data_IF_012990353134
#
_entry.id   IF_012990353134
#
_cell.length_a   1.000
_cell.length_b   1.000
_cell.length_c   1.000
_cell.angle_alpha   90.00
_cell.angle_beta   90.00
_cell.angle_gamma   90.00
#
_symmetry.space_group_name_H-M   'P 1'
#
loop_
_entity.id
_entity.type
_entity.pdbx_description
1 polymer ?
#
# COMPACT_ATOMS: atom_id res chain seq x y z
N UNK A 1 -15.90 -11.66 5.82
CA UNK A 1 -15.01 -11.19 6.44
C UNK A 1 -14.02 -12.17 7.57
N UNK A 2 -12.91 -12.52 6.91
CA UNK A 2 -12.29 -13.59 8.56
C UNK A 2 -10.86 -13.04 9.10
N UNK A 3 -11.40 -11.78 9.40
CA UNK A 3 -10.42 -10.68 10.28
C UNK A 3 -10.23 -11.90 12.12
N UNK A 4 -9.32 -11.29 12.40
CA UNK A 4 -9.33 -11.96 14.27
C UNK A 4 -9.64 -13.36 13.76
N UNK A 5 -9.06 -14.34 13.45
CA UNK A 5 -8.79 -15.95 13.31
C UNK A 5 -8.13 -15.90 13.53
N UNK A 6 -7.56 -17.97 13.92
CA UNK A 6 -6.47 -18.32 13.49
C UNK A 6 -6.11 -18.94 12.31
N UNK A 7 -6.05 -18.54 11.65
CA UNK A 7 -5.50 -18.62 10.08
C UNK A 7 -4.27 -18.75 9.82
N UNK A 8 -3.27 -19.78 9.89
CA UNK A 8 -1.98 -19.45 9.83
C UNK A 8 -1.46 -19.72 8.10
N UNK A 9 -2.22 -20.71 7.42
CA UNK A 9 -1.62 -21.44 6.42
C UNK A 9 -2.73 -21.09 5.36
N UNK A 10 -2.76 -21.20 4.05
CA UNK A 10 -3.30 -21.22 2.84
C UNK A 10 -2.66 -21.75 1.76
N UNK A 11 -3.63 -22.69 1.80
CA UNK A 11 -2.90 -23.99 0.30
C UNK A 11 -4.03 -23.90 -0.84
N UNK A 12 -3.18 -24.54 -1.71
CA UNK A 12 -4.34 -24.27 -2.84
C UNK A 12 -5.51 -24.58 -2.85
N UNK A 13 -5.67 -26.08 -2.28
CA UNK A 13 -7.26 -26.48 -2.00
C UNK A 13 -7.96 -25.74 -1.24
N UNK A 14 -7.45 -24.80 -0.54
CA UNK A 14 -8.39 -23.89 0.20
C UNK A 14 -9.09 -22.73 -0.47
N UNK A 15 -8.96 -22.36 -1.91
CA UNK A 15 -9.21 -21.47 -2.56
C UNK A 15 -10.13 -22.51 -3.98
N UNK A 16 -9.97 -23.63 -3.70
CA UNK A 16 -10.10 -24.48 -5.08
C UNK A 16 -11.76 -24.07 -5.66
N UNK A 17 -13.11 -23.65 -4.64
CA UNK A 17 -14.19 -23.39 -4.76
C UNK A 17 -13.96 -21.65 -5.88
N UNK A 18 -13.36 -20.87 -5.15
CA UNK A 18 -12.99 -19.62 -5.96
C UNK A 18 -12.66 -19.56 -7.55
N UNK A 19 -11.40 -20.66 -8.11
CA UNK A 19 -11.41 -20.73 -9.32
C UNK A 19 -12.55 -21.54 -10.04
N UNK A 20 -13.48 -21.97 -9.21
CA UNK A 20 -14.94 -22.21 -9.68
C UNK A 20 -15.74 -21.56 -10.05
N UNK A 21 -15.45 -19.95 -9.35
CA UNK A 21 -16.49 -18.61 -9.70
C UNK A 21 -15.97 -17.49 -9.74
N UNK A 22 -15.11 -17.32 -10.73
CA UNK A 22 -14.38 -16.39 -12.25
C UNK A 22 -15.09 -15.18 -11.88
N UNK A 23 -16.42 -15.05 -11.82
CA UNK A 23 -17.42 -13.88 -11.53
C UNK A 23 -17.32 -13.15 -10.16
N UNK A 24 -17.20 -13.93 -9.18
CA UNK A 24 -17.44 -13.64 -7.97
C UNK A 24 -16.42 -11.90 -7.78
N UNK A 25 -17.13 -11.06 -7.69
CA UNK A 25 -16.74 -9.52 -7.05
C UNK A 25 -16.86 -10.16 -5.21
N UNK A 26 -15.87 -10.88 -5.24
CA UNK A 26 -15.47 -10.69 -3.82
C UNK A 26 -14.27 -10.00 -3.00
N UNK A 27 -14.66 -9.43 -2.07
CA UNK A 27 -13.86 -8.47 -0.63
C UNK A 27 -13.51 -9.73 0.31
N UNK A 28 -12.23 -9.92 0.32
CA UNK A 28 -11.68 -10.62 1.68
C UNK A 28 -10.64 -9.53 2.74
N UNK A 29 -10.86 -9.95 3.83
CA UNK A 29 -10.23 -9.64 4.70
C UNK A 29 -9.37 -10.39 5.86
N UNK A 30 -8.66 -10.65 5.53
CA UNK A 30 -7.43 -11.66 6.34
C UNK A 30 -7.36 -10.94 7.47
N UNK A 31 -7.01 -9.24 7.86
CA UNK A 31 -6.49 -9.15 9.18
C UNK A 31 -6.41 -9.55 10.40
N UNK A 32 -5.32 -9.40 11.26
CA UNK A 32 -5.31 -10.04 12.32
C UNK A 32 -5.44 -11.98 12.65
N UNK A 33 -4.82 -12.44 11.85
CA UNK A 33 -4.67 -13.46 11.66
C UNK A 33 -3.21 -13.94 11.06
N UNK A 34 -2.67 -14.98 12.71
CA UNK A 34 -1.12 -15.31 11.95
C UNK A 34 -0.68 -16.21 11.26
N UNK A 35 -0.70 -15.30 9.92
CA UNK A 35 -0.37 -15.67 8.66
C UNK A 35 1.32 -16.17 8.62
N UNK A 36 1.91 -17.65 8.40
CA UNK A 36 3.08 -17.60 8.28
C UNK A 36 3.26 -18.24 7.19
N UNK A 37 2.56 -18.58 6.69
CA UNK A 37 2.56 -19.66 5.11
C UNK A 37 1.49 -19.25 4.20
N UNK A 38 1.62 -18.89 2.94
CA UNK A 38 1.02 -18.69 1.39
C UNK A 38 1.89 -20.01 0.92
N UNK A 39 0.63 -21.10 0.40
CA UNK A 39 1.41 -21.67 -1.00
C UNK A 39 1.68 -21.02 -1.50
N UNK A 40 2.53 -21.27 -2.45
CA UNK A 40 3.00 -20.70 -4.06
C UNK A 40 1.80 -21.36 -4.91
N UNK A 41 1.47 -20.47 -5.76
CA UNK A 41 0.54 -20.73 -7.03
C UNK A 41 -0.80 -20.55 -6.09
N UNK A 42 -1.28 -20.90 -4.48
CA UNK A 42 -2.77 -20.62 -4.78
C UNK A 42 -3.25 -19.84 -4.78
N UNK A 43 -3.08 -17.91 -5.44
CA UNK A 43 -4.00 -17.47 -5.81
C UNK A 43 -3.49 -17.12 -7.32
N UNK A 44 -3.00 -18.31 -7.97
CA UNK A 44 -3.36 -18.24 -9.87
C UNK A 44 -4.46 -18.17 -10.14
N UNK A 45 -4.95 -16.98 -11.23
CA UNK A 45 -6.03 -17.50 -11.70
C UNK A 45 -6.83 -16.51 -10.90
N UNK A 46 -6.95 -16.31 -9.53
CA UNK A 46 -7.71 -15.72 -8.67
C UNK A 46 -7.87 -14.54 -8.46
N UNK A 47 -9.02 -14.00 -8.67
CA UNK A 47 -9.41 -12.43 -9.10
C UNK A 47 -10.25 -12.00 -7.76
N UNK A 48 -10.02 -10.97 -7.13
CA UNK A 48 -10.71 -10.56 -6.01
C UNK A 48 -10.61 -8.63 -6.22
N UNK A 49 -11.61 -8.80 -5.64
CA UNK A 49 -12.25 -7.22 -5.20
C UNK A 49 -11.50 -6.29 -4.62
N UNK A 50 -10.98 -6.71 -3.25
CA UNK A 50 -10.31 -6.02 -2.37
C UNK A 50 -9.83 -7.41 -1.47
N UNK A 51 -8.32 -7.37 -0.99
CA UNK A 51 -8.16 -8.11 -0.16
C UNK A 51 -7.15 -7.63 0.82
N UNK A 52 -7.72 -7.50 2.31
CA UNK A 52 -6.79 -6.64 3.29
C UNK A 52 -5.81 -7.55 4.10
N UNK A 53 -4.21 -7.63 4.22
CA UNK A 53 -3.88 -8.12 5.31
C UNK A 53 -3.45 -7.48 6.08
N UNK A 54 -3.61 -6.89 6.95
CA UNK A 54 -3.19 -5.91 8.04
C UNK A 54 -2.60 -6.48 9.46
N UNK A 55 -0.99 -6.60 9.98
CA UNK A 55 -1.02 -7.15 11.23
C UNK A 55 -1.10 -8.75 11.20
N UNK A 56 -0.38 -9.73 9.62
CA UNK A 56 -0.52 -10.45 9.69
C UNK A 56 0.60 -11.41 10.04
N UNK A 57 1.84 -10.86 9.96
CA UNK A 57 3.06 -11.28 9.48
C UNK A 57 3.80 -11.04 11.03
N UNK A 58 4.61 -11.87 11.77
CA UNK A 58 5.34 -11.47 12.76
C UNK A 58 6.72 -11.77 12.53
N UNK A 59 7.20 -11.31 11.11
CA UNK A 59 8.27 -10.33 10.73
C UNK A 59 8.81 -10.43 9.08
N UNK A 60 9.47 -9.64 8.89
CA UNK A 60 10.06 -9.58 7.54
C UNK A 60 10.04 -10.66 6.39
N UNK A 61 10.75 -11.79 6.82
CA UNK A 61 11.03 -12.88 5.84
C UNK A 61 9.51 -13.49 5.88
N UNK A 62 9.08 -13.66 7.28
CA UNK A 62 7.35 -14.34 6.88
C UNK A 62 6.66 -13.45 5.91
N UNK A 63 6.43 -11.97 6.13
CA UNK A 63 5.79 -11.22 4.80
C UNK A 63 6.16 -11.33 3.83
N UNK A 64 7.40 -11.49 3.57
CA UNK A 64 8.08 -11.38 1.83
C UNK A 64 7.59 -13.18 1.43
N UNK A 65 7.57 -13.96 2.31
CA UNK A 65 7.23 -15.43 1.57
C UNK A 65 5.85 -15.39 1.22
N UNK A 66 4.91 -14.95 2.16
CA UNK A 66 3.73 -15.21 2.00
C UNK A 66 3.05 -13.94 0.66
N UNK A 67 3.65 -12.89 0.87
CA UNK A 67 3.48 -11.89 -0.53
C UNK A 67 3.92 -12.71 -1.79
N UNK A 68 5.29 -13.15 -2.01
CA UNK A 68 5.38 -14.50 -2.79
C UNK A 68 4.28 -15.62 -3.27
N UNK A 69 3.80 -15.84 -1.98
CA UNK A 69 2.59 -17.00 -2.24
C UNK A 69 1.59 -16.17 -2.95
N UNK A 70 1.19 -15.08 -3.08
CA UNK A 70 0.28 -14.49 -3.65
C UNK A 70 0.34 -14.14 -5.32
N UNK A 71 1.30 -14.64 -5.81
CA UNK A 71 1.60 -14.53 -7.36
C UNK A 71 0.45 -15.44 -8.02
N UNK A 72 -0.06 -14.12 -9.31
CA UNK A 72 -0.89 -14.35 -9.81
C UNK A 72 -1.86 -14.21 -9.34
N UNK A 73 -2.13 -13.34 -8.29
CA UNK A 73 -3.40 -12.82 -7.99
C UNK A 73 -4.16 -11.54 -8.67
N UNK A 74 -4.85 -11.14 -9.29
CA UNK A 74 -5.45 -9.70 -9.63
C UNK A 74 -6.80 -9.59 -8.75
N UNK A 75 -6.04 -8.26 -8.35
CA UNK A 75 -6.97 -7.46 -7.49
C UNK A 75 -6.85 -6.61 -7.55
N UNK A 76 -8.77 -5.27 -7.39
CA UNK A 76 -8.76 -4.61 -7.79
C UNK A 76 -8.26 -3.44 -6.83
N UNK A 77 -8.07 -3.76 -5.52
CA UNK A 77 -7.90 -3.15 -4.46
C UNK A 77 -6.67 -4.19 -3.36
N UNK A 78 -5.68 -3.33 -2.80
CA UNK A 78 -5.01 -4.49 -2.31
C UNK A 78 -4.57 -3.26 -0.94
N UNK A 79 -4.88 -4.33 0.28
CA UNK A 79 -4.41 -2.85 1.67
C UNK A 79 -3.58 -3.96 2.24
N UNK A 80 -2.31 -3.18 2.44
CA UNK A 80 -1.42 -4.16 3.48
C UNK A 80 -1.03 -3.02 4.62
N UNK A 81 -0.50 -3.49 5.62
CA UNK A 81 0.41 -2.55 6.76
C UNK A 81 -0.14 -3.55 8.11
N UNK A 82 -0.41 -2.41 9.23
CA UNK A 82 -0.24 -2.96 10.92
C UNK A 82 -1.71 -1.71 11.37
N UNK A 83 -1.42 -2.01 12.86
CA UNK A 83 -2.18 -1.42 13.90
C UNK A 83 -1.53 -0.94 14.81
N UNK A 84 -1.44 0.33 15.79
CA UNK A 84 -0.57 0.89 16.65
C UNK A 84 -0.92 -0.13 17.87
N UNK A 85 -1.63 -0.68 18.21
CA UNK A 85 -1.69 -1.51 19.52
C UNK A 85 -1.43 -2.78 19.23
N UNK A 86 -1.22 -3.14 18.31
CA UNK A 86 -0.62 -4.64 18.45
C UNK A 86 1.11 -4.88 17.99
N UNK A 87 1.46 -6.28 17.56
CA UNK A 87 2.81 -6.32 17.79
C UNK A 87 3.00 -6.23 16.06
N UNK A 88 4.31 -5.57 15.88
CA UNK A 88 4.52 -4.48 14.66
C UNK A 88 6.12 -5.26 13.97
N UNK A 89 6.09 -5.31 12.43
CA UNK A 89 7.74 -5.89 12.05
C UNK A 89 8.75 -4.72 12.36
N UNK A 90 9.70 -5.08 12.78
CA UNK A 90 10.60 -4.38 13.61
C UNK A 90 11.13 -4.45 12.08
N UNK A 91 12.10 -4.97 11.20
CA UNK A 91 12.78 -4.53 10.20
C UNK A 91 12.22 -4.69 9.11
N UNK A 92 11.56 -3.55 8.81
CA UNK A 92 10.83 -3.41 7.07
C UNK A 92 11.69 -2.96 6.27
N UNK A 93 12.03 -3.33 5.18
CA UNK A 93 13.25 -3.02 4.38
C UNK A 93 12.42 -2.56 3.00
N UNK A 94 13.45 -2.30 1.82
CA UNK A 94 12.90 -2.17 0.75
C UNK A 94 12.24 -3.33 -0.20
N UNK A 95 13.01 -4.57 0.19
CA UNK A 95 12.77 -5.91 -0.11
C UNK A 95 11.33 -6.50 -0.06
N UNK A 96 10.55 -5.91 1.06
CA UNK A 96 9.46 -6.38 1.66
C UNK A 96 8.59 -6.24 0.62
N UNK A 97 8.41 -5.29 -0.57
CA UNK A 97 7.60 -5.60 -1.53
C UNK A 97 7.66 -6.25 -3.21
N UNK A 98 8.85 -6.39 -2.84
CA UNK A 98 9.36 -7.16 -3.98
C UNK A 98 8.48 -8.52 -4.64
N UNK A 99 7.74 -9.00 -4.03
CA UNK A 99 6.53 -10.39 -4.04
C UNK A 99 5.56 -9.29 -5.10
N UNK A 100 4.82 -8.21 -4.85
CA UNK A 100 4.06 -7.86 -5.56
C UNK A 100 4.20 -7.08 -6.71
N UNK A 101 5.34 -7.48 -7.56
CA UNK A 101 5.46 -7.46 -8.18
C UNK A 101 5.23 -8.47 -9.68
N UNK A 102 4.49 -9.40 -8.68
CA UNK A 102 3.81 -11.24 -9.24
C UNK A 102 2.72 -10.59 -9.26
N UNK A 103 2.13 -9.49 -8.99
CA UNK A 103 0.72 -9.76 -9.04
C UNK A 103 0.08 -8.31 -10.31
N UNK A 104 -1.22 -8.62 -10.11
CA UNK A 104 -1.64 -6.98 -10.78
C UNK A 104 -3.01 -6.25 -9.85
N UNK A 105 -2.14 -5.14 -9.54
CA UNK A 105 -3.04 -4.44 -8.89
C UNK A 105 -3.76 -3.35 -9.21
N UNK A 106 -4.68 -3.18 -9.57
CA UNK A 106 -5.44 -1.83 -9.58
C UNK A 106 -4.87 -0.41 -8.17
N UNK A 107 -5.34 -0.84 -7.46
CA UNK A 107 -5.44 0.44 -6.03
C UNK A 107 -4.32 -0.30 -5.12
N UNK A 108 -3.55 0.19 -4.83
CA UNK A 108 -2.87 -0.24 -3.74
C UNK A 108 -2.75 1.08 -2.28
N UNK A 109 -2.69 0.59 -1.17
CA UNK A 109 -2.92 1.23 0.22
C UNK A 109 -2.16 0.10 1.42
N UNK A 110 -1.54 1.24 1.45
CA UNK A 110 -0.10 0.77 2.66
C UNK A 110 -0.85 1.42 4.12
N UNK A 111 -1.15 1.03 4.93
CA UNK A 111 -2.25 1.60 6.56
C UNK A 111 -1.28 1.68 7.54
N UNK A 112 -0.31 2.47 8.06
CA UNK A 112 0.23 2.07 9.25
C UNK A 112 1.38 1.10 9.15
N UNK A 113 2.29 1.93 9.46
CA UNK A 113 3.72 1.05 9.75
C UNK A 113 4.65 1.83 10.66
N UNK A 114 5.12 0.78 12.02
CA UNK A 114 5.80 1.83 13.10
C UNK A 114 7.40 2.04 12.29
N UNK A 115 8.21 1.30 11.83
CA UNK A 115 9.61 1.35 11.38
C UNK A 115 9.44 1.76 9.35
N UNK A 116 9.07 2.98 9.07
CA UNK A 116 9.08 2.97 7.62
C UNK A 116 10.35 3.30 6.99
N UNK A 117 10.81 2.53 6.17
CA UNK A 117 12.08 2.74 5.40
C UNK A 117 12.29 4.31 4.92
N UNK A 118 13.30 4.42 4.97
CA UNK A 118 13.94 6.26 4.57
C UNK A 118 13.86 6.07 2.56
N UNK A 119 14.31 4.89 2.05
CA UNK A 119 14.42 4.64 0.97
C UNK A 119 13.05 4.41 0.00
N UNK A 120 12.36 4.85 -0.25
CA UNK A 120 10.97 5.10 -1.19
C UNK A 120 10.48 4.28 -2.29
N UNK A 121 11.81 4.52 -3.32
CA UNK A 121 11.68 4.43 -4.57
C UNK A 121 11.66 2.90 -4.76
N UNK A 122 12.99 2.57 -4.04
CA UNK A 122 12.79 1.13 -4.44
C UNK A 122 11.95 0.38 -3.67
N UNK A 123 11.30 0.69 -2.60
CA UNK A 123 10.53 0.35 -2.11
C UNK A 123 8.83 -0.22 -2.70
N UNK A 124 8.76 0.69 -3.41
CA UNK A 124 7.22 1.17 -4.65
C UNK A 124 7.71 0.37 -6.03
N UNK A 125 8.92 0.26 -6.17
CA UNK A 125 9.46 -0.27 -8.27
C UNK A 125 8.23 -0.85 -8.34
N UNK A 126 7.39 -1.96 -7.77
CA UNK A 126 6.51 -2.96 -8.33
C UNK A 126 4.76 -2.61 -8.10
N UNK A 127 4.77 -1.48 -7.57
CA UNK A 127 3.55 0.00 -7.54
C UNK A 127 3.43 0.89 -8.62
N UNK A 128 4.59 1.19 -9.20
CA UNK A 128 4.56 1.98 -10.44
C UNK A 128 3.78 2.40 -11.31
N UNK A 129 2.73 1.18 -11.70
CA UNK A 129 2.34 1.19 -12.44
C UNK A 129 0.39 1.35 -11.80
N UNK A 130 0.18 1.52 -10.48
CA UNK A 130 -1.02 0.96 -10.18
C UNK A 130 -1.69 2.59 -10.25
N UNK A 131 -2.87 2.09 -10.40
CA UNK A 131 -3.82 3.66 -10.51
C UNK A 131 -3.94 4.12 -9.46
N UNK A 132 -3.99 4.08 -8.51
CA UNK A 132 -4.35 4.27 -7.56
C UNK A 132 -3.01 4.09 -6.23
N UNK A 133 -2.67 5.29 -5.46
CA UNK A 133 -1.57 4.86 -4.34
C UNK A 133 -2.22 5.80 -3.16
N UNK A 134 -1.88 4.74 -2.25
CA UNK A 134 -2.64 5.50 -0.70
C UNK A 134 -1.43 5.02 0.18
N UNK A 135 -1.45 5.95 0.99
CA UNK A 135 -0.40 5.88 2.48
C UNK A 135 -1.29 6.25 3.93
N UNK A 136 -1.20 5.88 4.33
CA UNK A 136 -2.09 6.38 5.69
C UNK A 136 -1.11 6.36 7.06
N UNK A 137 -0.78 7.26 7.76
CA UNK A 137 -0.37 6.66 9.42
C UNK A 137 0.58 5.97 8.88
N UNK A 138 1.68 6.51 8.17
CA UNK A 138 2.73 6.54 8.29
C UNK A 138 4.04 7.75 8.50
N UNK A 139 5.02 7.05 9.06
CA UNK A 139 6.31 8.13 8.80
C UNK A 139 6.97 8.59 7.73
N UNK A 140 7.42 9.63 7.36
CA UNK A 140 7.61 9.81 5.80
C UNK A 140 9.03 10.47 5.98
N UNK A 141 10.10 10.10 5.99
CA UNK A 141 11.44 11.25 6.45
C UNK A 141 12.16 11.63 4.96
N UNK A 142 12.55 10.94 3.74
CA UNK A 142 12.40 11.47 2.87
C UNK A 142 11.65 11.39 2.00
N UNK A 143 11.32 12.70 1.03
CA UNK A 143 10.42 12.69 -0.06
C UNK A 143 10.60 13.25 -1.67
N UNK A 144 11.56 13.17 -1.68
CA UNK A 144 12.24 13.38 -2.50
C UNK A 144 11.83 12.29 -4.28
N UNK A 145 11.68 11.28 -3.42
CA UNK A 145 11.55 9.94 -4.29
C UNK A 145 9.99 9.70 -4.36
N UNK A 146 9.31 11.08 -3.95
CA UNK A 146 7.74 10.92 -4.63
C UNK A 146 8.08 11.77 -6.11
N UNK A 147 8.95 12.42 -6.69
CA UNK A 147 9.30 12.67 -7.76
C UNK A 147 9.50 11.65 -8.79
N UNK A 148 9.77 10.62 -8.49
CA UNK A 148 10.21 9.34 -9.58
C UNK A 148 8.77 9.04 -10.67
N UNK A 149 9.18 8.43 -11.67
CA UNK A 149 7.89 8.73 -12.93
C UNK A 149 6.95 7.93 -12.69
N UNK A 150 6.11 7.71 -11.61
CA UNK A 150 5.30 6.99 -11.35
C UNK A 150 3.94 7.29 -12.04
N UNK A 151 3.06 6.34 -12.65
CA UNK A 151 1.88 6.79 -13.63
C UNK A 151 0.66 6.09 -12.86
N UNK A 152 0.65 7.04 -11.36
CA UNK A 152 -0.55 7.20 -10.42
C UNK A 152 -1.33 8.00 -10.95
N UNK A 153 -2.30 7.98 -10.70
CA UNK A 153 -4.03 9.02 -11.23
C UNK A 153 -4.02 9.57 -10.04
N UNK A 154 -4.19 8.53 -8.84
CA UNK A 154 -4.71 8.82 -7.53
C UNK A 154 -3.66 8.56 -6.71
N UNK A 155 -3.24 9.85 -5.99
CA UNK A 155 -2.64 9.54 -4.88
C UNK A 155 -2.85 9.93 -3.90
N UNK A 156 -2.65 9.50 -2.38
CA UNK A 156 -3.93 9.56 -0.90
C UNK A 156 -2.73 9.41 -0.23
N UNK A 157 -2.59 10.81 0.65
CA UNK A 157 -1.35 10.62 2.41
C UNK A 157 -2.43 11.29 3.07
N UNK A 158 -2.20 10.48 3.62
CA UNK A 158 -3.53 10.67 4.60
C UNK A 158 -2.74 10.56 6.36
N UNK A 159 -3.13 11.63 7.34
CA UNK A 159 -2.32 11.21 8.53
C UNK A 159 -1.13 10.72 8.69
N UNK A 160 -0.37 10.90 7.91
CA UNK A 160 1.00 10.70 7.98
C UNK A 160 1.87 12.04 8.77
N UNK A 161 2.88 11.82 8.81
CA UNK A 161 4.48 12.53 9.39
C UNK A 161 5.27 12.89 8.32
N UNK A 162 5.60 14.05 7.59
CA UNK A 162 6.58 14.34 7.16
C UNK A 162 7.37 15.45 7.68
N UNK A 163 8.30 15.28 6.88
CA UNK A 163 9.83 16.38 7.40
C UNK A 163 9.94 17.26 6.81
N UNK A 164 9.28 17.33 5.67
CA UNK A 164 9.08 18.32 4.85
C UNK A 164 7.82 18.30 3.50
N UNK A 165 6.90 19.36 2.74
CA UNK A 165 6.19 18.82 1.73
C UNK A 165 6.90 17.90 0.68
N UNK A 166 6.29 17.10 0.29
CA UNK A 166 7.22 16.05 -0.50
C UNK A 166 7.00 17.04 -2.04
N UNK A 167 8.01 16.92 -2.84
CA UNK A 167 8.39 17.53 -4.58
C UNK A 167 7.60 16.49 -4.96
N UNK A 168 6.61 16.94 -5.87
CA UNK A 168 5.43 16.05 -6.77
C UNK A 168 5.71 16.84 -8.39
N UNK A 169 6.13 15.62 -8.71
CA UNK A 169 6.48 15.38 -10.03
C UNK A 169 5.87 13.79 -11.06
N UNK A 170 4.72 13.90 -10.85
CA UNK A 170 3.59 12.96 -11.42
C UNK A 170 2.87 13.77 -12.48
N UNK A 171 3.54 13.20 -13.43
CA UNK A 171 2.73 13.39 -15.18
C UNK A 171 1.55 12.88 -15.32
N UNK A 172 0.86 12.51 -14.83
CA UNK A 172 -0.21 11.42 -15.24
C UNK A 172 -1.59 11.11 -13.52
N UNK A 173 -0.69 12.20 -12.68
CA UNK A 173 -1.44 12.35 -11.57
C UNK A 173 -2.85 13.46 -11.89
N UNK A 174 -4.29 12.56 -11.41
CA UNK A 174 -5.33 13.38 -11.78
C UNK A 174 -5.85 14.13 -10.17
N UNK A 175 -5.74 13.18 -9.31
CA UNK A 175 -6.21 13.72 -8.28
C UNK A 175 -5.33 13.12 -6.65
N UNK A 176 -4.83 14.78 -5.86
CA UNK A 176 -4.11 14.32 -4.95
C UNK A 176 -4.94 14.96 -4.02
N UNK A 177 -4.76 14.09 -3.03
CA UNK A 177 -5.32 14.05 -1.83
C UNK A 177 -4.05 13.86 -0.13
N UNK A 178 -3.98 15.42 0.16
CA UNK A 178 -2.88 15.07 1.14
C UNK A 178 -3.52 15.63 2.08
N UNK A 179 -4.20 15.05 3.32
CA UNK A 179 -4.95 15.75 4.60
C UNK A 179 -4.43 15.32 6.08
N UNK A 180 -5.01 16.19 6.82
CA UNK A 180 -5.02 15.82 8.33
C UNK A 180 -3.29 14.95 8.77
N UNK A 181 -2.32 15.64 7.95
CA UNK A 181 -0.70 15.71 7.90
C UNK A 181 -0.13 16.51 9.00
N UNK A 182 0.55 15.55 9.24
CA UNK A 182 1.73 16.39 10.49
C UNK A 182 2.84 16.66 9.68
N UNK A 183 4.17 17.91 10.23
CA UNK A 183 4.98 17.90 9.64
C UNK A 183 5.82 19.65 9.66
N UNK A 184 6.83 19.69 8.68
CA UNK A 184 7.00 20.82 8.52
C UNK A 184 5.88 21.50 7.47
N UNK A 185 5.29 22.71 8.02
CA UNK A 185 4.08 22.63 6.88
C UNK A 185 4.02 23.94 6.19
N UNK A 186 5.56 23.75 5.10
CA UNK A 186 5.40 24.65 4.19
C UNK A 186 5.22 24.17 2.83
N UNK A 187 3.88 24.66 1.99
CA UNK A 187 4.08 24.49 0.78
C UNK A 187 4.99 24.73 -0.17
N UNK A 188 5.44 23.29 -0.95
CA UNK A 188 6.09 23.68 -2.34
C UNK A 188 5.68 23.71 -3.23
N UNK A 189 6.31 24.27 -4.37
CA UNK A 189 5.61 24.01 -5.71
C UNK A 189 5.84 22.68 -6.09
N UNK A 190 4.89 21.85 -7.13
CA UNK A 190 4.54 20.50 -7.71
C UNK A 190 4.19 21.09 -8.78
N UNK A 191 4.93 20.14 -9.57
CA UNK A 191 4.81 19.92 -11.26
C UNK A 191 3.71 18.63 -11.63
N UNK A 192 2.21 18.99 -11.76
CA UNK A 192 1.24 17.74 -11.81
C UNK A 192 0.29 18.42 -12.87
N UNK A 193 0.72 18.43 -13.94
CA UNK A 193 0.22 18.91 -15.64
C UNK A 193 -1.21 18.48 -15.56
N UNK A 194 -1.62 17.23 -14.80
CA UNK A 194 -2.88 16.07 -15.30
C UNK A 194 -3.88 16.20 -13.98
N UNK A 195 -3.30 17.30 -13.41
CA UNK A 195 -3.92 17.62 -11.89
C UNK A 195 -5.51 18.33 -11.99
N UNK A 196 -6.95 17.11 -11.70
CA UNK A 196 -8.34 17.96 -11.63
C UNK A 196 -8.86 18.04 -10.12
N UNK A 197 -8.35 17.37 -9.45
CA UNK A 197 -8.67 17.53 -7.79
C UNK A 197 -7.33 17.48 -7.01
N UNK A 198 -7.47 18.56 -6.22
CA UNK A 198 -6.19 19.01 -5.07
C UNK A 198 -7.42 19.17 -3.60
N UNK A 199 -6.90 18.39 -2.40
CA UNK A 199 -7.08 17.92 -1.84
C UNK A 199 -6.16 18.56 -0.63
N UNK A 200 -5.89 19.56 0.39
CA UNK A 200 -4.72 20.13 0.89
C UNK A 200 -5.42 20.23 2.21
N UNK A 201 -6.28 19.92 2.87
CA UNK A 201 -7.36 20.53 4.01
C UNK A 201 -6.42 19.93 5.37
N UNK A 202 -6.26 20.79 6.28
CA UNK A 202 -6.41 20.13 7.55
C UNK A 202 -5.26 19.77 7.91
N UNK A 203 -4.16 20.12 7.20
CA UNK A 203 -2.40 19.79 6.97
C UNK A 203 -1.83 20.68 8.02
N UNK A 204 -2.55 22.39 8.44
CA UNK A 204 -1.94 23.15 8.94
C UNK A 204 -0.81 24.15 7.85
N UNK A 205 -0.76 23.62 6.68
CA UNK A 205 -0.12 23.71 5.52
C UNK A 205 -0.10 25.69 5.42
N UNK A 206 1.21 26.04 5.76
CA UNK A 206 1.32 28.01 5.66
C UNK A 206 1.42 27.79 4.28
N UNK A 207 1.20 29.01 3.37
CA UNK A 207 1.48 29.51 1.79
C UNK A 207 2.04 30.18 1.88
N UNK A 208 3.13 30.48 1.66
CA UNK A 208 4.24 31.95 1.13
C UNK A 208 3.83 31.78 -0.22
N UNK A 209 2.60 32.47 -0.65
CA UNK A 209 2.35 32.94 -2.23
C UNK A 209 3.72 34.47 -2.54
N UNK A 210 4.20 34.54 -3.60
CA UNK A 210 4.13 36.29 -3.87
C UNK A 210 3.21 36.77 -3.82
#
# INVERSE_FOLDING_TARGET
DLSSNNIQNIYCKDLQVLHQMPLLNLSLDLSLNPINFIQPGAFKEIRLHKLTLRNNFDSLNVMKTCIQGLAGLEVHRLVLGEFRNERNIEDFDKSALEGLCNLTIKEFRLAHLDNFPDDIIDLFNCLANVSSFSLVSVYIKRVEDFSYNFRWQHLELVNCIFEQFPPLELKSLKRLTFTANKGRNHFSEVDLPSLEFLDLSRNGLSFKGC
#
